data_IF_437171518147
#
_entry.id   IF_437171518147
#
_cell.length_a   1.000
_cell.length_b   1.000
_cell.length_c   1.000
_cell.angle_alpha   90.00
_cell.angle_beta   90.00
_cell.angle_gamma   90.00
#
_symmetry.space_group_name_H-M   'P 1'
#
loop_
_entity.id
_entity.type
_entity.pdbx_description
1 polymer ?
#
# COMPACT_ATOMS: atom_id res chain seq x y z
N UNK A 1 17.15 2.19 -25.80
CA UNK A 1 16.12 1.93 -25.27
C UNK A 1 16.27 2.08 -23.69
N UNK A 2 16.35 3.44 -23.26
CA UNK A 2 16.82 3.77 -21.78
C UNK A 2 15.21 3.27 -20.92
N UNK A 3 15.31 2.05 -20.01
CA UNK A 3 14.10 1.90 -19.20
C UNK A 3 15.11 2.07 -18.02
N UNK A 4 13.97 3.87 -17.18
CA UNK A 4 14.66 3.85 -16.13
C UNK A 4 14.23 2.82 -14.98
N UNK A 5 14.62 3.03 -14.16
CA UNK A 5 14.68 1.98 -13.12
C UNK A 5 13.17 2.40 -12.43
N UNK A 6 12.12 1.54 -12.76
CA UNK A 6 10.05 1.69 -12.69
C UNK A 6 9.90 1.16 -10.92
N UNK A 7 10.61 2.26 -10.32
CA UNK A 7 9.87 1.51 -8.41
C UNK A 7 8.64 1.32 -8.89
N UNK A 8 8.42 1.23 -7.67
CA UNK A 8 6.93 1.02 -7.83
C UNK A 8 5.92 1.46 -7.74
N UNK A 9 5.20 1.34 -8.73
CA UNK A 9 3.63 1.85 -8.82
C UNK A 9 2.58 1.50 -7.82
N UNK A 10 1.52 2.94 -7.74
CA UNK A 10 0.22 2.20 -7.21
C UNK A 10 -0.78 0.86 -7.99
N UNK A 11 -0.41 0.51 -9.14
CA UNK A 11 -1.18 -0.63 -9.58
C UNK A 11 -0.23 -2.15 -9.44
N UNK A 12 1.04 -2.56 -8.76
CA UNK A 12 1.80 -3.11 -8.66
C UNK A 12 1.12 -3.59 -7.01
N UNK A 13 1.29 -2.32 -6.33
CA UNK A 13 0.29 -2.75 -4.89
C UNK A 13 -1.07 -3.18 -4.87
N UNK A 14 -1.48 -2.49 -5.82
CA UNK A 14 -3.32 -3.06 -5.92
C UNK A 14 -3.37 -4.47 -6.18
N UNK A 15 -2.73 -5.18 -7.67
CA UNK A 15 -2.42 -6.02 -8.07
C UNK A 15 -2.35 -7.22 -6.90
N UNK A 16 -0.83 -6.56 -5.74
CA UNK A 16 -0.37 -7.87 -4.67
C UNK A 16 -1.76 -7.73 -4.01
N UNK A 17 -2.84 -6.73 -3.76
CA UNK A 17 -3.45 -6.65 -2.46
C UNK A 17 -4.69 -7.13 -2.72
N UNK A 18 -5.31 -7.02 -4.21
CA UNK A 18 -6.27 -7.87 -5.13
C UNK A 18 -6.24 -9.60 -5.30
N UNK A 19 -4.72 -10.21 -5.05
CA UNK A 19 -4.63 -11.56 -4.97
C UNK A 19 -4.76 -11.79 -3.77
N UNK A 20 -3.88 -11.07 -2.95
CA UNK A 20 -3.56 -12.00 -1.49
C UNK A 20 -5.16 -11.63 -0.83
N UNK A 21 -5.43 -10.57 -0.75
CA UNK A 21 -6.72 -10.37 0.57
C UNK A 21 -8.64 -10.26 -0.60
N UNK A 22 -8.33 -10.27 -1.53
CA UNK A 22 -9.42 -10.51 -2.38
C UNK A 22 -10.26 -9.33 -1.63
N UNK A 23 -10.09 -7.88 -1.92
CA UNK A 23 -10.83 -7.22 -1.19
C UNK A 23 -11.98 -6.49 -1.89
N UNK A 24 -13.27 -6.59 -1.07
CA UNK A 24 -14.65 -5.93 -1.50
C UNK A 24 -14.28 -4.36 -2.33
N UNK A 25 -12.80 -3.52 -1.45
CA UNK A 25 -13.40 -2.68 -2.10
C UNK A 25 -11.58 -2.58 -1.22
N UNK A 26 -11.04 -1.66 -2.83
CA UNK A 26 -9.20 -1.07 -3.05
C UNK A 26 -9.31 -0.05 -3.26
N UNK A 27 -8.26 1.06 -2.61
CA UNK A 27 -8.22 2.30 -2.92
C UNK A 27 -6.72 2.58 -3.06
N UNK A 28 -5.39 2.54 -3.75
CA UNK A 28 -4.20 3.00 -3.65
C UNK A 28 -4.04 4.51 -4.44
N UNK A 29 -3.52 5.28 -3.42
CA UNK A 29 -3.16 6.78 -3.85
C UNK A 29 -1.58 6.63 -3.53
N UNK A 30 -1.08 7.46 -4.50
CA UNK A 30 0.43 7.80 -4.86
C UNK A 30 0.77 9.26 -4.13
N UNK A 31 1.17 9.19 -3.07
CA UNK A 31 1.09 10.41 -2.12
C UNK A 31 2.75 11.18 -2.25
N UNK A 32 3.89 10.30 -3.46
CA UNK A 32 5.04 10.71 -3.50
C UNK A 32 5.48 12.55 -3.64
N UNK A 33 4.67 12.97 -4.38
CA UNK A 33 4.39 13.88 -5.11
C UNK A 33 4.44 14.97 -3.90
N UNK A 34 3.38 15.11 -2.76
CA UNK A 34 3.71 15.59 -1.56
C UNK A 34 4.77 16.00 -1.22
N UNK A 35 5.98 15.43 -1.29
CA UNK A 35 7.57 15.43 -0.54
C UNK A 35 8.81 15.75 -1.73
N UNK A 36 7.97 16.20 -2.96
CA UNK A 36 9.25 16.51 -3.79
C UNK A 36 9.24 17.80 -4.04
N UNK A 37 10.33 18.35 -3.05
CA UNK A 37 10.55 19.60 -2.95
C UNK A 37 11.60 20.03 -1.75
N UNK A 38 11.61 19.56 -0.75
CA UNK A 38 12.86 19.81 0.17
C UNK A 38 14.05 19.25 0.03
N UNK A 39 15.08 19.94 0.80
CA UNK A 39 16.71 19.35 1.17
C UNK A 39 16.61 18.12 1.47
N UNK A 40 15.15 17.59 1.81
CA UNK A 40 15.98 16.03 2.57
C UNK A 40 14.75 15.52 1.57
N UNK A 41 14.38 15.63 0.36
CA UNK A 41 13.69 15.17 -0.64
C UNK A 41 14.66 13.33 -1.01
N UNK A 42 15.19 13.03 -0.28
CA UNK A 42 15.61 11.49 -0.61
C UNK A 42 14.38 10.39 -0.47
N UNK A 43 13.14 11.18 0.34
CA UNK A 43 12.42 9.96 1.27
C UNK A 43 11.53 9.01 0.60
N UNK A 44 11.98 8.35 -0.50
CA UNK A 44 11.08 7.30 -1.30
C UNK A 44 9.53 7.55 -1.33
N UNK A 45 9.23 6.11 -1.99
CA UNK A 45 7.66 6.97 -2.62
C UNK A 45 6.73 6.23 -1.74
N UNK A 46 5.55 7.41 -1.18
CA UNK A 46 4.80 6.96 -0.35
C UNK A 46 3.51 6.80 -0.96
N UNK A 47 2.50 6.13 -0.20
CA UNK A 47 1.29 5.62 -1.00
C UNK A 47 0.60 5.37 0.62
N UNK A 48 -0.69 5.85 0.19
CA UNK A 48 -2.09 5.14 1.11
C UNK A 48 -2.87 4.42 0.49
N UNK A 49 -3.51 3.38 1.28
CA UNK A 49 -4.12 2.02 0.94
C UNK A 49 -5.16 2.06 1.93
N UNK A 50 -6.27 2.09 0.76
CA UNK A 50 -7.85 2.13 1.31
C UNK A 50 -8.36 0.78 1.54
N UNK A 51 -8.43 -0.41 1.89
CA UNK A 51 -8.52 -1.72 1.68
C UNK A 51 -9.72 -2.45 2.18
N UNK A 52 -10.97 -2.74 2.31
CA UNK A 52 -11.92 -3.49 2.44
C UNK A 52 -12.16 -4.44 2.48
N UNK A 53 -11.97 -5.36 3.34
CA UNK A 53 -12.22 -6.94 3.15
C UNK A 53 -12.32 -7.78 4.45
N UNK A 54 -13.31 -8.66 4.21
CA UNK A 54 -13.62 -10.00 4.97
C UNK A 54 -12.54 -10.65 5.96
N UNK A 55 -11.84 -10.33 5.11
CA UNK A 55 -10.14 -11.25 5.94
C UNK A 55 -10.07 -9.88 7.38
N UNK A 56 -10.14 -9.29 7.43
CA UNK A 56 -10.18 -8.15 8.45
C UNK A 56 -11.23 -8.19 9.64
N UNK A 57 -12.05 -9.44 9.91
CA UNK A 57 -13.76 -9.70 10.66
C UNK A 57 -12.41 -10.42 12.19
N UNK A 58 -12.49 -9.58 13.48
CA UNK A 58 -11.95 -10.68 14.53
C UNK A 58 -10.53 -9.81 14.49
N UNK A 59 -9.80 -8.82 13.63
CA UNK A 59 -8.66 -8.84 13.91
C UNK A 59 -8.62 -7.65 14.61
N UNK A 60 -7.01 -7.10 15.53
CA UNK A 60 -7.03 -6.22 15.68
C UNK A 60 -6.41 -5.06 14.47
N UNK A 61 -6.32 -4.06 14.69
CA UNK A 61 -5.89 -3.05 13.95
C UNK A 61 -4.30 -3.38 13.03
N UNK A 62 -3.98 -3.79 14.84
CA UNK A 62 -2.25 -4.42 14.20
C UNK A 62 -1.89 -5.66 13.58
N UNK A 63 -3.47 -6.51 13.72
CA UNK A 63 -3.28 -7.61 12.99
C UNK A 63 -3.88 -7.73 11.13
N UNK A 64 -4.24 -6.45 10.98
CA UNK A 64 -5.13 -6.09 9.92
C UNK A 64 -3.91 -5.16 9.37
N UNK A 65 -2.95 -4.58 9.44
CA UNK A 65 -1.77 -3.91 9.22
C UNK A 65 -1.17 -4.90 8.77
N UNK A 66 -0.55 -5.99 9.62
CA UNK A 66 0.20 -6.75 9.35
C UNK A 66 -0.47 -7.79 7.93
N UNK A 67 -1.82 -8.26 7.56
CA UNK A 67 -1.82 -8.49 6.77
C UNK A 67 -1.50 -7.74 5.47
N UNK A 68 -1.89 -6.71 4.96
CA UNK A 68 -1.31 -5.58 4.44
C UNK A 68 0.15 -5.53 4.09
N UNK A 69 0.83 -5.62 5.33
CA UNK A 69 2.35 -6.16 4.91
C UNK A 69 2.85 -7.10 4.21
N UNK A 70 2.75 -8.14 4.84
CA UNK A 70 2.44 -9.38 4.01
C UNK A 70 2.27 -9.55 2.95
N UNK A 71 1.34 -9.51 2.33
CA UNK A 71 0.59 -9.28 1.02
C UNK A 71 1.85 -8.33 0.32
N UNK A 72 2.33 -7.10 0.89
CA UNK A 72 3.45 -6.58 0.33
C UNK A 72 4.76 -6.57 0.30
N UNK A 73 5.38 -7.31 1.20
CA UNK A 73 6.59 -7.76 1.36
C UNK A 73 7.39 -7.78 0.58
N UNK A 74 6.92 -8.45 -0.95
CA UNK A 74 8.40 -8.45 -1.87
C UNK A 74 8.26 -7.22 -2.46
N UNK A 75 7.31 -6.40 -2.25
CA UNK A 75 7.10 -4.53 -3.04
C UNK A 75 7.63 -3.71 -2.20
N UNK A 76 7.81 -4.16 -0.54
CA UNK A 76 8.40 -3.14 0.55
C UNK A 76 10.07 -3.11 -0.41
N UNK A 77 10.96 -3.95 -0.26
CA UNK A 77 12.65 -3.62 -0.62
C UNK A 77 12.33 -3.04 -1.82
N UNK A 78 11.27 -3.01 -2.63
CA UNK A 78 11.49 -2.61 -4.47
C UNK A 78 11.41 -0.90 -4.85
N UNK A 79 11.07 -0.32 -3.13
CA UNK A 79 10.94 1.37 -3.07
C UNK A 79 9.74 1.57 -2.64
N UNK A 80 9.11 1.32 -1.84
CA UNK A 80 7.68 1.63 -1.18
C UNK A 80 8.28 2.10 0.38
N UNK A 81 8.50 3.58 0.67
CA UNK A 81 9.08 3.90 1.92
C UNK A 81 8.25 4.05 2.99
N UNK A 82 7.06 4.75 2.58
CA UNK A 82 5.73 4.39 3.73
C UNK A 82 4.42 3.90 3.03
N UNK A 83 3.69 3.45 3.44
CA UNK A 83 2.38 3.16 3.80
C UNK A 83 1.52 3.60 4.67
N UNK A 84 0.53 4.59 4.52
CA UNK A 84 -0.72 5.09 5.02
C UNK A 84 -1.86 3.49 5.03
N UNK A 85 -1.89 3.25 6.21
CA UNK A 85 -3.03 2.01 5.51
C UNK A 85 -4.02 2.31 6.29
N UNK A 86 -5.24 2.18 5.70
CA UNK A 86 -6.84 2.06 6.07
C UNK A 86 -7.75 1.14 6.35
N UNK A 87 -7.58 0.10 6.80
CA UNK A 87 -7.76 -1.56 6.90
C UNK A 87 -9.02 -1.79 7.77
N UNK A 88 -10.08 -2.15 6.93
CA UNK A 88 -11.33 -1.97 7.74
C UNK A 88 -12.74 -3.24 6.86
N UNK A 89 -12.73 -3.71 8.18
CA UNK A 89 -14.10 -5.25 8.22
C UNK A 89 -15.12 -4.83 6.95
N UNK A 90 -16.08 -5.35 6.09
CA UNK A 90 -17.15 -5.13 5.70
C UNK A 90 -18.01 -4.65 6.73
N UNK A 91 -19.16 -3.77 6.48
CA UNK A 91 -19.87 -2.75 7.88
C UNK A 91 -19.30 -1.85 8.49
N UNK A 92 -17.71 -1.66 8.59
CA UNK A 92 -16.98 -0.58 9.35
C UNK A 92 -17.62 0.48 8.88
N UNK A 93 -17.73 1.95 9.04
CA UNK A 93 -17.27 3.35 8.69
C UNK A 93 -16.63 3.64 9.33
#
# INVERSE_FOLDING_TARGET
MSAAPQGVAAADIEAALRDALTPEALEVQDDSHLHAGHAGAREGRHFTVRITTTRFNGLSRIGRHRLVYDALQFLIPRGIHALAIEARAPGER
#
